data_IF_509104643614
#
_entry.id   IF_509104643614
#
_cell.length_a   1.000
_cell.length_b   1.000
_cell.length_c   1.000
_cell.angle_alpha   90.00
_cell.angle_beta   90.00
_cell.angle_gamma   90.00
#
_symmetry.space_group_name_H-M   'P 1'
#
loop_
_entity.id
_entity.type
_entity.pdbx_description
1 polymer ?
#
# COMPACT_ATOMS: atom_id res chain seq x y z
N UNK A 1 43.51 13.75 -20.20
CA UNK A 1 43.34 12.28 -19.78
C UNK A 1 41.82 12.66 -18.87
N UNK A 2 41.29 12.29 -19.11
CA UNK A 2 39.43 12.62 -18.15
C UNK A 2 39.35 12.70 -16.98
N UNK A 3 38.94 13.60 -16.21
CA UNK A 3 38.15 13.22 -15.15
C UNK A 3 37.19 12.47 -15.16
N UNK A 4 37.10 11.07 -14.66
CA UNK A 4 36.14 10.27 -14.17
C UNK A 4 35.56 10.76 -12.76
N UNK A 5 34.58 11.96 -12.99
CA UNK A 5 33.92 12.39 -11.66
C UNK A 5 32.79 11.47 -11.17
N UNK A 6 32.34 11.00 -10.45
CA UNK A 6 31.48 10.89 -9.96
C UNK A 6 30.04 10.55 -10.55
N UNK A 7 29.96 9.22 -10.39
CA UNK A 7 28.35 8.53 -10.37
C UNK A 7 27.87 8.27 -8.75
N UNK A 8 27.48 9.47 -8.46
CA UNK A 8 27.04 8.93 -6.96
C UNK A 8 26.03 8.04 -7.24
N UNK A 9 25.83 6.98 -7.27
CA UNK A 9 24.63 6.09 -7.32
C UNK A 9 23.62 6.33 -5.87
N UNK A 10 22.92 7.01 -6.42
CA UNK A 10 22.47 7.28 -5.69
C UNK A 10 21.43 6.82 -4.39
N UNK A 11 21.79 6.79 -3.24
CA UNK A 11 21.54 5.94 -2.23
C UNK A 11 20.21 5.66 -2.23
N UNK A 12 19.76 4.46 -2.29
CA UNK A 12 18.49 3.35 -2.32
C UNK A 12 17.59 4.48 -0.85
N UNK A 13 16.78 4.95 -0.93
CA UNK A 13 15.87 5.58 0.58
C UNK A 13 15.17 4.49 1.34
N UNK A 14 15.53 3.59 0.64
CA UNK A 14 14.39 2.12 1.83
C UNK A 14 15.61 1.30 2.01
N UNK A 15 14.81 0.69 3.01
CA UNK A 15 15.65 -0.45 3.71
C UNK A 15 15.95 -1.82 2.65
N UNK A 16 15.09 -1.75 1.56
CA UNK A 16 15.14 -2.88 0.83
C UNK A 16 15.75 -2.76 -0.12
N UNK A 17 16.42 -1.82 -0.32
CA UNK A 17 17.62 -1.23 -1.36
C UNK A 17 16.62 -1.28 -2.88
N UNK A 18 15.12 -0.85 -3.13
CA UNK A 18 15.02 -0.91 -4.47
C UNK A 18 14.71 0.91 -4.14
N UNK A 19 14.02 1.08 -5.58
CA UNK A 19 13.38 2.01 -5.59
C UNK A 19 12.32 2.49 -4.92
N UNK A 20 12.04 3.69 -4.04
CA UNK A 20 11.03 3.58 -3.19
C UNK A 20 9.53 3.49 -3.97
N UNK A 21 9.11 3.90 -4.81
CA UNK A 21 7.69 3.72 -5.94
C UNK A 21 7.66 2.65 -6.08
N UNK A 22 8.48 1.69 -6.14
CA UNK A 22 8.35 0.28 -6.81
C UNK A 22 7.90 -0.73 -5.46
N UNK A 23 8.38 -0.60 -4.23
CA UNK A 23 8.35 -0.95 -3.12
C UNK A 23 7.21 -0.46 -2.51
N UNK A 24 6.59 0.60 -2.79
CA UNK A 24 5.19 0.81 -2.41
C UNK A 24 4.01 0.03 -3.12
N UNK A 25 4.75 0.39 -4.75
CA UNK A 25 3.53 -0.37 -5.17
C UNK A 25 3.38 -2.12 -4.84
N UNK A 26 4.76 -2.41 -4.59
CA UNK A 26 4.90 -4.21 -4.24
C UNK A 26 3.98 -4.40 -2.65
N UNK A 27 3.52 -3.14 -2.10
CA UNK A 27 3.08 -3.12 -0.74
C UNK A 27 1.37 -3.50 -1.08
N UNK A 28 0.96 -3.31 -2.59
CA UNK A 28 -0.78 -3.96 -2.77
C UNK A 28 -0.52 -5.10 -3.52
N UNK A 29 0.38 -5.69 -3.89
CA UNK A 29 0.55 -6.85 -4.77
C UNK A 29 -0.19 -8.18 -4.40
N UNK A 30 -0.03 -8.22 -3.43
CA UNK A 30 -0.79 -9.15 -2.41
C UNK A 30 -2.03 -8.68 -1.08
N UNK A 31 -2.42 -7.72 -1.72
CA UNK A 31 -3.33 -6.43 -0.42
C UNK A 31 -2.78 -6.74 0.88
N UNK A 32 -3.29 -6.62 1.71
CA UNK A 32 -3.33 -7.03 2.98
C UNK A 32 -1.28 -7.61 3.47
N UNK A 33 -1.59 -8.74 2.81
CA UNK A 33 -0.36 -9.47 2.87
C UNK A 33 1.09 -9.03 2.92
N UNK A 34 1.18 -8.23 1.84
CA UNK A 34 2.56 -7.95 0.93
C UNK A 34 2.57 -6.15 2.14
N UNK A 35 1.15 -5.62 2.07
CA UNK A 35 1.19 -4.14 3.37
C UNK A 35 1.95 -4.47 4.59
N UNK A 36 1.72 -5.71 5.30
CA UNK A 36 2.10 -6.18 6.48
C UNK A 36 3.85 -6.54 6.78
N UNK A 37 3.94 -7.16 5.30
CA UNK A 37 5.38 -7.65 4.75
C UNK A 37 5.86 -6.19 5.27
N UNK A 38 5.44 -5.45 4.52
CA UNK A 38 6.60 -4.25 4.09
C UNK A 38 6.38 -2.61 5.19
N UNK A 39 5.09 -3.48 6.12
CA UNK A 39 5.36 -3.08 7.32
C UNK A 39 6.08 -3.24 8.67
N UNK A 40 6.74 -4.32 8.18
CA UNK A 40 7.84 -4.76 9.15
C UNK A 40 8.74 -4.88 8.84
N UNK A 41 9.29 -4.27 7.28
CA UNK A 41 10.50 -5.07 6.79
C UNK A 41 11.05 -3.32 6.55
N UNK A 42 10.13 -1.92 6.52
CA UNK A 42 10.29 -1.08 6.07
C UNK A 42 10.40 -0.21 7.15
N UNK A 43 11.81 0.75 7.00
CA UNK A 43 11.92 0.93 8.44
C UNK A 43 12.26 2.78 8.16
N UNK A 44 12.81 3.09 6.64
CA UNK A 44 13.25 4.32 6.29
C UNK A 44 12.23 5.32 5.78
N UNK A 45 11.44 4.64 4.76
CA UNK A 45 10.27 5.30 3.80
C UNK A 45 9.35 5.36 4.61
N UNK A 46 8.96 6.28 4.73
CA UNK A 46 7.71 7.43 5.05
C UNK A 46 6.09 6.67 3.72
N UNK A 47 7.23 6.77 2.95
CA UNK A 47 6.06 6.92 1.45
C UNK A 47 5.84 5.08 1.11
N UNK A 48 6.81 4.61 1.56
CA UNK A 48 6.44 3.48 1.81
C UNK A 48 5.91 2.49 3.33
N UNK A 49 5.74 3.12 3.69
CA UNK A 49 5.10 2.64 4.59
C UNK A 49 3.41 3.16 5.05
N UNK A 50 3.22 4.65 4.24
CA UNK A 50 2.31 5.00 3.91
C UNK A 50 1.26 4.22 2.91
N UNK A 51 1.89 3.28 1.94
CA UNK A 51 0.98 2.69 1.24
C UNK A 51 1.03 1.33 1.19
N UNK A 52 2.27 0.92 2.72
CA UNK A 52 1.85 -0.21 3.02
C UNK A 52 0.93 -0.81 3.86
N UNK A 53 0.76 0.16 5.07
CA UNK A 53 -0.26 0.79 6.00
C UNK A 53 -1.73 1.14 5.15
N UNK A 54 -2.10 1.59 4.35
CA UNK A 54 -3.26 1.64 3.42
C UNK A 54 -3.41 0.33 2.63
N UNK A 55 -2.56 -0.34 1.98
CA UNK A 55 -2.76 -1.60 1.24
C UNK A 55 -3.12 -2.52 2.77
N UNK A 56 -2.56 -2.41 3.89
CA UNK A 56 -3.14 -3.26 4.94
C UNK A 56 -4.79 -2.92 5.30
N UNK A 57 -4.92 -1.73 5.74
CA UNK A 57 -6.03 -1.80 6.49
C UNK A 57 -7.16 -1.63 5.41
N UNK A 58 -7.15 -1.16 3.61
CA UNK A 58 -8.35 -0.90 2.50
C UNK A 58 -8.30 -2.96 2.88
N UNK A 59 -7.01 -3.76 2.29
CA UNK A 59 -7.61 -5.24 1.85
C UNK A 59 -8.12 -6.39 2.83
N UNK A 60 -7.37 -6.18 4.49
CA UNK A 60 -8.08 -6.37 5.47
C UNK A 60 -9.64 -6.29 5.81
N UNK A 61 -9.83 -4.98 5.98
CA UNK A 61 -11.17 -4.77 6.10
C UNK A 61 -12.32 -5.38 5.17
N UNK A 62 -11.76 -5.02 3.71
CA UNK A 62 -12.14 -5.94 2.30
C UNK A 62 -12.84 -7.30 2.82
N UNK A 63 -11.26 -7.71 3.12
CA UNK A 63 -11.41 -9.25 3.77
C UNK A 63 -12.71 -9.96 4.47
N UNK A 64 -12.50 -9.07 5.55
CA UNK A 64 -13.36 -9.15 6.81
C UNK A 64 -14.66 -9.14 6.36
N UNK A 65 -15.35 -8.14 5.60
CA UNK A 65 -16.37 -7.45 5.46
C UNK A 65 -16.44 -8.57 4.19
N UNK A 66 -16.10 -9.45 3.30
CA UNK A 66 -16.57 -10.13 2.33
C UNK A 66 -16.62 -11.55 3.29
N UNK A 67 -16.24 -11.58 4.24
CA UNK A 67 -16.52 -13.53 4.91
C UNK A 67 -18.05 -12.87 6.26
N UNK A 68 -18.09 -11.53 6.34
CA UNK A 68 -19.68 -11.71 6.90
C UNK A 68 -20.45 -11.60 5.92
N UNK A 69 -20.62 -11.29 4.74
CA UNK A 69 -21.31 -11.13 3.97
C UNK A 69 -21.87 -12.56 3.42
N UNK A 70 -20.81 -12.98 4.06
CA UNK A 70 -20.88 -14.49 2.79
C UNK A 70 -22.44 -15.15 3.56
N UNK A 71 -22.49 -14.97 5.16
CA UNK A 71 -23.59 -15.26 5.73
C UNK A 71 -24.61 -14.48 5.83
N UNK A 72 -25.10 -13.93 4.76
CA UNK A 72 -26.23 -13.33 4.02
C UNK A 72 -26.54 -14.20 2.69
N UNK A 73 -27.95 -14.85 2.74
CA UNK A 73 -28.00 -15.27 1.39
C UNK A 73 -28.90 -14.62 0.81
N UNK A 74 -28.61 -14.35 -0.57
CA UNK A 74 -28.59 -13.32 -2.05
C UNK A 74 -28.39 -12.16 -1.75
N UNK A 75 -28.33 -11.48 -0.93
CA UNK A 75 -27.69 -9.71 -0.26
C UNK A 75 -26.62 -9.53 -0.61
N UNK A 76 -25.98 -10.55 0.16
CA UNK A 76 -24.63 -10.71 0.47
C UNK A 76 -23.90 -11.16 -0.77
N UNK A 77 -24.43 -11.80 -1.43
CA UNK A 77 -23.80 -12.00 -2.47
C UNK A 77 -23.39 -10.73 -3.67
N UNK A 78 -24.99 -9.93 -3.56
CA UNK A 78 -24.72 -9.05 -4.92
C UNK A 78 -23.74 -7.76 -3.82
N UNK A 79 -23.81 -7.39 -2.87
CA UNK A 79 -22.99 -6.97 -1.71
C UNK A 79 -21.72 -6.90 -1.83
N UNK A 80 -21.24 -8.61 -1.81
CA UNK A 80 -20.05 -8.77 -1.95
C UNK A 80 -18.88 -8.36 -3.38
N UNK A 81 -19.97 -8.74 -4.65
CA UNK A 81 -19.69 -8.41 -5.76
C UNK A 81 -19.36 -6.91 -5.93
N UNK A 82 -20.20 -6.23 -5.52
CA UNK A 82 -20.20 -4.56 -5.50
C UNK A 82 -18.84 -4.20 -4.95
N UNK A 83 -18.66 -4.90 -3.59
CA UNK A 83 -17.45 -4.81 -2.57
C UNK A 83 -16.54 -5.31 -3.66
N UNK A 84 -15.94 -6.29 -3.91
CA UNK A 84 -14.92 -6.90 -4.86
C UNK A 84 -14.88 -6.30 -5.82
N UNK A 85 -15.53 -5.19 -6.74
CA UNK A 85 -15.30 -4.04 -7.76
C UNK A 85 -14.67 -2.98 -7.21
N UNK A 86 -15.13 -2.61 -6.20
CA UNK A 86 -14.49 -1.26 -5.68
C UNK A 86 -13.17 -1.85 -4.75
N UNK A 87 -12.55 -2.98 -4.41
CA UNK A 87 -11.87 -3.62 -4.45
C UNK A 87 -10.64 -3.65 -5.09
N UNK A 88 -10.88 -4.25 -6.46
CA UNK A 88 -10.28 -4.06 -8.02
C UNK A 88 -9.71 -2.98 -7.83
N UNK A 89 -11.01 -1.63 -7.70
CA UNK A 89 -10.64 -0.37 -8.18
C UNK A 89 -9.28 0.18 -7.29
N UNK A 90 -9.35 0.08 -6.07
CA UNK A 90 -9.15 0.55 -4.81
C UNK A 90 -7.25 -0.66 -4.70
N UNK A 91 -7.64 -1.67 -5.79
CA UNK A 91 -5.78 -2.18 -5.61
C UNK A 91 -5.39 -1.59 -6.89
N UNK A 92 -6.35 -1.20 -7.89
CA UNK A 92 -4.98 -1.10 -9.45
C UNK A 92 -4.96 0.49 -9.25
N UNK A 93 -5.84 1.12 -8.46
CA UNK A 93 -5.19 2.89 -7.86
C UNK A 93 -3.95 2.86 -7.23
N UNK A 94 -3.97 2.09 -6.26
CA UNK A 94 -3.07 2.02 -4.94
C UNK A 94 -1.94 2.04 -5.88
N UNK A 95 -1.49 0.27 -6.71
CA UNK A 95 -0.93 0.17 -7.71
C UNK A 95 0.26 1.70 -8.19
N UNK A 96 -1.36 1.84 -9.26
CA UNK A 96 -0.86 3.00 -10.19
C UNK A 96 0.04 4.10 -9.48
N UNK A 97 -1.16 4.92 -8.26
CA UNK A 97 -0.05 5.46 -7.86
C UNK A 97 0.72 5.63 -6.97
N UNK A 98 1.22 4.45 -6.32
CA UNK A 98 2.17 4.05 -5.38
C UNK A 98 3.21 4.29 -6.10
N UNK A 99 3.14 3.59 -7.78
CA UNK A 99 4.42 3.08 -8.76
C UNK A 99 4.46 4.90 -9.15
N UNK A 100 4.06 5.47 -9.38
CA UNK A 100 3.76 6.79 -9.85
C UNK A 100 4.40 7.85 -8.77
N UNK A 101 4.64 7.43 -7.79
CA UNK A 101 5.15 7.58 -6.38
C UNK A 101 4.21 9.32 -5.74
N UNK A 102 2.68 9.43 -5.98
CA UNK A 102 1.89 9.78 -5.26
C UNK A 102 1.52 9.27 -4.00
N UNK A 103 1.23 10.35 -2.77
CA UNK A 103 0.51 9.94 -1.57
C UNK A 103 -0.77 10.21 -1.74
N UNK A 104 -1.02 8.82 -2.75
CA UNK A 104 -2.94 9.50 -3.00
C UNK A 104 -3.96 8.22 -2.19
N UNK A 105 -4.42 9.59 -1.17
CA UNK A 105 -5.18 8.87 0.24
C UNK A 105 -6.30 8.36 -0.53
N UNK A 106 -6.79 6.86 -0.31
CA UNK A 106 -8.38 6.29 -0.06
C UNK A 106 -9.00 7.25 0.79
N UNK A 107 -10.33 7.37 0.32
CA UNK A 107 -10.89 8.00 1.18
C UNK A 107 -11.21 7.30 2.75
N UNK A 108 -11.13 7.60 4.06
CA UNK A 108 -11.20 7.51 5.16
C UNK A 108 -9.75 6.32 5.29
N UNK A 109 -9.28 5.52 4.51
CA UNK A 109 -8.33 5.39 4.91
C UNK A 109 -6.93 5.62 4.86
N UNK A 110 -6.92 6.48 3.51
CA UNK A 110 -5.61 6.73 3.82
C UNK A 110 -4.97 8.39 5.30
N UNK A 111 -6.23 8.80 5.23
CA UNK A 111 -6.01 9.32 6.73
C UNK A 111 -5.35 8.66 7.94
N UNK A 112 -5.96 7.46 7.97
CA UNK A 112 -5.84 6.56 9.12
C UNK A 112 -4.55 6.44 8.25
N UNK A 113 -3.89 5.85 7.64
CA UNK A 113 -2.77 5.33 7.35
C UNK A 113 -1.45 6.33 7.76
N UNK A 114 -1.85 7.59 6.92
CA UNK A 114 -0.90 8.86 7.52
C UNK A 114 -0.56 9.05 9.23
N UNK A 115 -2.02 9.39 9.64
CA UNK A 115 -1.79 8.83 11.04
C UNK A 115 -1.05 8.23 11.68
N UNK A 116 -1.30 6.83 11.48
CA UNK A 116 -0.12 5.65 11.59
C UNK A 116 0.87 5.63 11.45
N UNK A 117 1.54 6.16 10.25
CA UNK A 117 2.88 6.10 9.93
C UNK A 117 3.07 7.31 10.56
N UNK A 118 2.82 8.16 11.09
CA UNK A 118 3.44 9.60 11.79
C UNK A 118 3.87 9.04 13.66
N UNK A 119 2.68 8.43 13.90
CA UNK A 119 3.13 7.79 14.96
C UNK A 119 4.42 6.61 15.44
N UNK A 120 4.75 6.00 13.61
CA UNK A 120 5.87 5.12 13.93
C UNK A 120 6.97 6.20 13.54
N UNK A 121 7.02 7.29 13.30
CA UNK A 121 7.87 7.77 12.70
C UNK A 121 8.37 9.04 13.82
N UNK A 122 7.78 8.67 15.20
CA UNK A 122 7.65 10.10 16.13
C UNK A 122 8.43 9.19 17.34
#
# INVERSE_FOLDING_TARGET
>A
MEEYGSGEVEKSKTSLGLEENIEAALAYVLGFLTGIIFLLLEKESDFVRFHAMQSTITFLGIFIIQRILMFIPFLGAILGMLLGLIGLILWILGIVKAYQGEYYKFPIVGDIAENQVRKMSS
#
